data_IF_958279923483
#
_entry.id   IF_958279923483
#
_cell.length_a   1.000
_cell.length_b   1.000
_cell.length_c   1.000
_cell.angle_alpha   90.00
_cell.angle_beta   90.00
_cell.angle_gamma   90.00
#
_symmetry.space_group_name_H-M   'P 1'
#
loop_
_entity.id
_entity.type
_entity.pdbx_description
1 polymer ?
#
# COMPACT_ATOMS: atom_id res chain seq x y z
N UNK A 1 38.16 -28.90 33.56
CA UNK A 1 36.45 -27.93 33.94
C UNK A 1 36.41 -26.75 33.02
N UNK A 2 37.33 -25.85 32.68
CA UNK A 2 37.15 -25.09 31.50
C UNK A 2 36.86 -25.55 29.81
N UNK A 3 37.51 -26.45 29.41
CA UNK A 3 36.67 -26.74 27.91
C UNK A 3 35.51 -26.89 27.92
N UNK A 4 34.34 -27.93 29.02
CA UNK A 4 33.07 -27.66 28.83
C UNK A 4 32.46 -26.40 28.73
N UNK A 5 32.87 -25.34 29.25
CA UNK A 5 32.00 -24.44 29.38
C UNK A 5 32.21 -23.37 27.45
N UNK A 6 33.46 -23.86 26.98
CA UNK A 6 34.10 -23.61 25.81
C UNK A 6 33.17 -24.21 24.82
N UNK A 7 32.60 -25.39 24.88
CA UNK A 7 31.75 -26.29 23.92
C UNK A 7 30.16 -25.98 24.33
N UNK A 8 29.83 -25.74 25.30
CA UNK A 8 28.68 -25.19 25.24
C UNK A 8 28.33 -23.55 25.05
N UNK A 9 29.45 -22.92 25.06
CA UNK A 9 29.03 -21.67 24.41
C UNK A 9 29.37 -21.61 22.95
N UNK A 10 29.83 -22.28 22.44
CA UNK A 10 29.47 -22.96 21.22
C UNK A 10 28.74 -23.45 20.41
N UNK A 11 28.01 -24.23 21.52
CA UNK A 11 27.10 -24.60 20.54
C UNK A 11 25.95 -23.76 20.97
N UNK A 12 25.82 -22.93 22.05
CA UNK A 12 24.74 -22.03 22.28
C UNK A 12 25.02 -20.71 20.80
N UNK A 13 25.76 -20.69 20.26
CA UNK A 13 26.20 -19.69 19.27
C UNK A 13 25.43 -20.40 17.68
N UNK A 14 26.00 -22.01 18.11
CA UNK A 14 25.25 -22.28 16.82
C UNK A 14 23.48 -22.38 16.79
N UNK A 15 23.45 -23.16 17.69
CA UNK A 15 21.66 -22.27 18.05
C UNK A 15 21.28 -21.39 17.65
N UNK A 16 21.34 -20.32 17.83
CA UNK A 16 20.92 -18.92 17.94
C UNK A 16 21.17 -18.45 16.15
N UNK A 17 21.92 -18.76 15.69
CA UNK A 17 22.59 -18.68 14.30
C UNK A 17 21.62 -19.46 13.17
N UNK A 18 21.75 -21.04 13.97
CA UNK A 18 20.35 -21.46 13.40
C UNK A 18 18.89 -21.14 13.17
N UNK A 19 18.68 -20.88 14.60
CA UNK A 19 17.48 -20.16 14.48
C UNK A 19 17.58 -18.84 13.66
N UNK A 20 18.04 -17.88 14.01
CA UNK A 20 18.28 -16.79 13.11
C UNK A 20 18.00 -16.61 11.52
N UNK A 21 19.01 -18.18 11.10
CA UNK A 21 18.37 -18.74 10.03
C UNK A 21 17.00 -19.15 9.26
N UNK A 22 17.18 -19.89 10.03
CA UNK A 22 15.31 -20.16 9.94
C UNK A 22 14.20 -19.48 9.91
N UNK A 23 14.41 -18.38 11.00
CA UNK A 23 13.47 -17.48 10.73
C UNK A 23 13.72 -16.44 9.58
N UNK A 24 14.99 -16.15 8.84
CA UNK A 24 15.35 -15.50 7.51
C UNK A 24 14.69 -16.62 6.52
N UNK A 25 14.78 -17.94 6.33
CA UNK A 25 14.54 -18.91 5.70
C UNK A 25 12.78 -18.99 5.56
N UNK A 26 12.61 -18.85 6.74
CA UNK A 26 10.26 -18.59 7.25
C UNK A 26 10.24 -17.62 6.39
N UNK A 27 10.83 -16.27 7.05
CA UNK A 27 10.32 -14.91 6.52
C UNK A 27 10.34 -14.93 4.96
N UNK A 28 11.29 -15.61 3.90
CA UNK A 28 11.19 -15.65 2.66
C UNK A 28 10.39 -16.04 2.28
N UNK A 29 10.10 -17.34 2.47
CA UNK A 29 8.83 -18.72 2.46
C UNK A 29 7.74 -18.09 3.00
N UNK A 30 6.97 -16.55 3.07
CA UNK A 30 5.93 -16.23 4.00
C UNK A 30 4.62 -17.44 3.01
N UNK A 31 4.04 -18.26 3.68
CA UNK A 31 2.77 -18.39 3.03
C UNK A 31 2.01 -18.10 1.99
N UNK A 32 2.27 -18.59 0.64
CA UNK A 32 1.18 -18.26 -0.38
C UNK A 32 0.15 -17.87 0.09
N UNK A 33 -0.64 -16.51 -0.14
CA UNK A 33 -1.61 -15.97 0.89
C UNK A 33 -2.68 -16.61 0.60
N UNK A 34 -3.19 -17.07 1.58
CA UNK A 34 -4.77 -17.71 1.44
C UNK A 34 -5.91 -16.57 0.64
N UNK A 35 -5.95 -15.05 1.50
CA UNK A 35 -6.88 -14.42 0.94
C UNK A 35 -8.09 -14.95 0.89
N UNK A 36 -8.97 -15.32 2.23
CA UNK A 36 -10.13 -16.27 2.46
C UNK A 36 -10.86 -15.23 2.34
N UNK A 37 -12.00 -15.14 1.65
CA UNK A 37 -13.18 -14.49 2.05
C UNK A 37 -14.32 -15.27 3.05
N UNK A 38 -15.17 -14.51 4.07
CA UNK A 38 -16.01 -15.31 5.26
C UNK A 38 -16.96 -14.48 4.88
N UNK A 39 -18.18 -14.87 5.41
CA UNK A 39 -19.65 -13.79 5.78
C UNK A 39 -19.20 -12.88 6.96
N UNK A 40 -19.37 -12.05 6.66
CA UNK A 40 -19.60 -10.43 8.07
C UNK A 40 -20.03 -11.40 9.44
N UNK A 41 -20.93 -11.90 8.98
CA UNK A 41 -21.45 -12.44 10.64
C UNK A 41 -20.92 -13.21 11.24
N UNK A 42 -19.82 -14.14 10.71
CA UNK A 42 -19.05 -15.04 11.34
C UNK A 42 -17.90 -14.36 11.82
N UNK A 43 -17.32 -12.85 11.50
CA UNK A 43 -16.44 -12.24 12.36
C UNK A 43 -16.01 -12.33 13.55
N UNK A 44 -17.40 -12.29 14.28
CA UNK A 44 -17.29 -12.05 15.85
C UNK A 44 -16.97 -13.65 16.54
N UNK A 45 -17.09 -14.42 15.49
CA UNK A 45 -17.34 -16.19 16.36
C UNK A 45 -16.19 -17.06 15.42
N UNK A 46 -15.49 -16.22 14.63
CA UNK A 46 -14.46 -16.93 13.58
C UNK A 46 -13.74 -17.63 14.12
N UNK A 47 -13.05 -19.10 14.21
CA UNK A 47 -12.00 -19.63 14.92
C UNK A 47 -10.77 -19.28 14.44
N UNK A 48 -9.54 -18.40 14.68
CA UNK A 48 -8.81 -17.93 14.53
C UNK A 48 -7.54 -19.02 13.80
N UNK A 49 -8.04 -19.92 15.04
CA UNK A 49 -6.91 -21.19 14.71
C UNK A 49 -6.91 -22.31 13.94
N UNK A 50 -8.53 -22.39 13.26
CA UNK A 50 -8.82 -23.03 12.46
C UNK A 50 -7.92 -22.54 11.02
N UNK A 51 -7.24 -21.78 10.93
CA UNK A 51 -6.73 -21.24 9.85
C UNK A 51 -4.87 -20.98 10.25
N UNK A 52 -4.69 -21.34 11.68
CA UNK A 52 -3.49 -21.13 12.01
C UNK A 52 -2.85 -20.25 12.70
N UNK A 53 -3.74 -19.22 12.80
CA UNK A 53 -3.63 -17.75 13.01
C UNK A 53 -3.92 -17.49 14.44
N UNK A 54 -3.26 -17.01 15.31
CA UNK A 54 -3.32 -16.78 16.69
C UNK A 54 -3.80 -14.87 16.94
N UNK A 55 -4.51 -15.04 17.60
CA UNK A 55 -5.13 -13.27 18.56
C UNK A 55 -3.72 -13.15 19.19
N UNK A 56 -3.27 -11.54 18.78
CA UNK A 56 -1.99 -10.96 19.77
C UNK A 56 -2.75 -9.97 20.06
N UNK A 57 -3.64 -9.59 19.46
CA UNK A 57 -4.26 -7.81 20.58
C UNK A 57 -5.89 -8.10 20.14
N UNK A 58 -7.09 -7.24 20.92
CA UNK A 58 -8.44 -7.47 20.52
C UNK A 58 -8.55 -6.14 21.25
N UNK A 59 -9.73 -5.46 20.47
CA UNK A 59 -11.00 -4.54 21.43
C UNK A 59 -11.98 -5.33 21.27
N UNK A 60 -12.94 -3.89 22.07
CA UNK A 60 -14.01 -4.01 21.81
C UNK A 60 -14.99 -4.82 20.66
N UNK A 61 -14.13 -4.53 19.20
CA UNK A 61 -14.88 -4.80 18.32
C UNK A 61 -14.49 -6.29 17.58
N UNK A 62 -13.36 -6.65 18.62
CA UNK A 62 -12.95 -8.27 18.01
C UNK A 62 -11.35 -8.24 18.01
N UNK A 63 -10.89 -8.86 17.40
CA UNK A 63 -8.88 -9.03 17.33
C UNK A 63 -9.12 -7.84 16.11
N UNK A 64 -7.45 -7.58 16.99
CA UNK A 64 -6.76 -5.83 15.93
C UNK A 64 -5.38 -6.37 14.94
N UNK A 65 -5.00 -7.06 15.82
CA UNK A 65 -3.68 -7.87 15.10
C UNK A 65 -3.48 -9.11 15.20
N UNK A 66 -3.61 -10.19 14.42
CA UNK A 66 -3.73 -11.28 14.38
C UNK A 66 -1.94 -11.87 13.63
N UNK A 67 -1.17 -13.24 14.73
CA UNK A 67 -0.08 -13.56 14.16
C UNK A 67 -0.33 -14.98 13.16
N UNK A 68 -0.04 -15.07 12.05
CA UNK A 68 -0.04 -15.84 11.08
C UNK A 68 1.09 -15.53 10.10
N UNK A 69 2.37 -17.03 9.84
CA UNK A 69 2.98 -17.86 9.49
C UNK A 69 4.13 -16.41 9.65
N UNK A 70 4.18 -16.30 11.29
CA UNK A 70 5.24 -15.45 11.18
C UNK A 70 5.25 -14.06 11.67
N UNK A 71 4.18 -13.40 10.96
CA UNK A 71 3.88 -12.04 10.58
C UNK A 71 2.54 -11.63 11.06
N UNK A 72 2.73 -10.13 11.43
CA UNK A 72 1.91 -9.86 12.46
C UNK A 72 0.68 -8.63 11.09
N UNK A 73 -0.36 -9.31 11.20
CA UNK A 73 -1.58 -8.76 10.46
C UNK A 73 -2.35 -7.85 11.08
N UNK A 74 -2.83 -6.31 10.30
CA UNK A 74 -3.74 -5.71 11.45
C UNK A 74 -5.30 -5.43 10.54
N UNK A 75 -5.88 -5.72 11.29
CA UNK A 75 -7.23 -4.91 10.89
C UNK A 75 -7.48 -3.72 9.88
N UNK A 76 -8.11 -3.74 9.30
CA UNK A 76 -8.84 -2.60 8.53
C UNK A 76 -10.44 -2.80 8.42
N UNK A 77 -10.78 -1.81 8.87
CA UNK A 77 -12.30 -1.45 8.70
C UNK A 77 -12.37 0.10 7.81
N UNK A 78 -12.69 0.39 6.23
CA UNK A 78 -12.76 1.46 5.79
C UNK A 78 -14.32 1.75 6.51
N UNK A 79 -14.58 2.94 6.33
CA UNK A 79 -15.81 3.77 6.70
C UNK A 79 -16.31 4.58 5.45
N UNK A 80 -16.86 3.45 4.59
CA UNK A 80 -17.40 3.96 2.88
C UNK A 80 -18.93 4.20 3.13
N UNK A 81 -19.36 4.05 2.07
CA UNK A 81 -21.03 3.93 1.45
C UNK A 81 -21.18 3.04 1.18
N UNK A 82 -20.27 1.64 0.48
CA UNK A 82 -20.27 0.85 0.35
C UNK A 82 -20.15 -0.34 0.91
N UNK A 83 -20.94 -1.44 1.43
CA UNK A 83 -20.83 -2.77 1.74
C UNK A 83 -19.76 -2.56 3.12
N UNK A 84 -20.23 -2.78 4.50
CA UNK A 84 -19.24 -2.63 4.92
C UNK A 84 -18.44 -4.18 5.25
N UNK A 85 -17.21 -4.22 5.08
CA UNK A 85 -16.32 -5.12 5.07
C UNK A 85 -15.34 -4.64 6.00
N UNK A 86 -14.77 -5.94 6.30
CA UNK A 86 -13.59 -6.26 7.54
C UNK A 86 -12.50 -7.23 7.31
N UNK A 87 -10.81 -6.63 6.80
CA UNK A 87 -9.86 -7.53 6.09
C UNK A 87 -8.87 -7.46 7.35
N UNK A 88 -7.85 -8.59 7.08
CA UNK A 88 -6.61 -8.40 7.46
C UNK A 88 -5.65 -8.58 6.57
N UNK A 89 -4.59 -7.33 6.97
CA UNK A 89 -3.60 -6.89 5.94
C UNK A 89 -2.24 -6.15 6.52
N UNK A 90 -1.30 -7.02 5.52
CA UNK A 90 0.33 -6.34 6.13
C UNK A 90 0.62 -5.58 5.06
N UNK A 91 2.29 -4.94 5.35
CA UNK A 91 2.93 -4.39 4.18
C UNK A 91 3.85 -6.17 3.76
N UNK A 92 3.79 -5.92 1.69
CA UNK A 92 4.77 -6.76 1.53
C UNK A 92 6.20 -6.26 1.22
N UNK A 93 6.68 -5.11 1.17
CA UNK A 93 7.34 -4.28 0.42
C UNK A 93 6.95 -3.32 -0.21
N UNK A 94 7.82 -2.64 -1.06
CA UNK A 94 7.50 -1.78 -2.01
C UNK A 94 7.84 -2.54 -3.32
N UNK A 95 7.14 -1.86 -4.50
CA UNK A 95 6.63 -2.83 -5.80
C UNK A 95 8.25 -1.48 -6.44
N UNK A 96 8.62 -1.73 -7.94
CA UNK A 96 9.43 -1.14 -8.21
C UNK A 96 9.36 0.25 -8.90
N UNK A 97 7.98 0.84 -8.41
CA UNK A 97 7.51 1.74 -8.80
C UNK A 97 7.71 2.74 -7.50
N UNK A 98 8.28 2.48 -6.39
CA UNK A 98 7.58 2.84 -4.89
C UNK A 98 6.18 2.86 -4.17
N UNK A 99 5.47 1.93 -4.74
CA UNK A 99 3.99 1.69 -4.18
C UNK A 99 4.24 0.79 -3.14
N UNK A 100 3.57 0.86 -2.00
CA UNK A 100 3.47 -0.71 -0.91
C UNK A 100 2.53 -1.44 -1.40
N UNK A 101 3.15 -2.65 -1.26
CA UNK A 101 2.43 -3.73 -1.97
C UNK A 101 1.64 -4.12 -0.37
N UNK A 102 0.40 -4.52 -0.66
CA UNK A 102 -0.27 -5.17 0.78
C UNK A 102 -1.08 -6.54 0.06
N UNK A 103 -0.44 -7.18 1.43
CA UNK A 103 -1.36 -8.80 1.15
C UNK A 103 -2.50 -8.66 2.63
N UNK A 104 -3.28 -9.66 1.82
CA UNK A 104 -4.46 -10.13 2.75
C UNK A 104 -4.54 -11.23 2.94
N UNK A 105 -4.80 -11.75 4.11
CA UNK A 105 -5.20 -12.99 4.78
C UNK A 105 -6.11 -13.24 4.39
N UNK A 106 -7.59 -12.37 5.39
CA UNK A 106 -8.99 -12.64 5.63
C UNK A 106 -9.61 -11.56 5.11
N UNK A 107 -11.02 -11.66 4.35
CA UNK A 107 -11.92 -10.75 4.19
C UNK A 107 -13.22 -10.77 5.11
N UNK A 108 -13.97 -10.28 5.54
CA UNK A 108 -15.24 -10.77 6.23
C UNK A 108 -15.74 -9.93 5.20
N UNK A 109 -16.73 -9.48 4.43
CA UNK A 109 -17.73 -9.07 3.72
C UNK A 109 -19.34 -10.17 4.10
N UNK A 110 -20.53 -9.24 3.44
CA UNK A 110 -21.80 -9.48 2.54
C UNK A 110 -21.67 -9.91 1.56
N UNK A 111 -21.84 -11.55 1.97
CA UNK A 111 -21.50 -12.65 0.71
C UNK A 111 -23.10 -12.57 0.22
N UNK A 112 -23.28 -11.53 -0.69
CA UNK A 112 -24.51 -11.41 -1.89
C UNK A 112 -24.49 -12.86 -2.59
N UNK A 113 -26.07 -13.94 -2.67
CA UNK A 113 -26.49 -14.89 -3.40
C UNK A 113 -26.03 -14.53 -4.54
N UNK A 114 -24.99 -15.42 -4.84
CA UNK A 114 -24.39 -15.53 -6.82
C UNK A 114 -25.80 -15.91 -7.39
N UNK A 115 -25.60 -15.04 -8.27
CA UNK A 115 -27.14 -15.47 -9.37
C UNK A 115 -26.57 -17.14 -9.92
N UNK A 116 -27.69 -17.43 -10.04
CA UNK A 116 -27.21 -19.43 -10.42
C UNK A 116 -26.90 -19.49 -12.21
N UNK A 117 -25.51 -20.34 -11.92
CA UNK A 117 -25.04 -20.30 -13.23
C UNK A 117 -26.08 -20.46 -14.45
N UNK A 118 -25.23 -19.84 -15.41
CA UNK A 118 -26.09 -19.64 -16.89
C UNK A 118 -26.28 -21.66 -17.30
N UNK A 119 -27.47 -21.64 -17.67
CA UNK A 119 -28.06 -23.10 -18.24
C UNK A 119 -26.84 -23.50 -19.33
N UNK A 120 -26.15 -22.56 -20.06
CA UNK A 120 -25.22 -23.32 -20.55
C UNK A 120 -23.98 -23.92 -20.38
N UNK A 121 -23.61 -22.95 -19.14
CA UNK A 121 -22.60 -23.62 -18.21
C UNK A 121 -22.72 -24.57 -17.69
N UNK A 122 -23.35 -24.91 -17.00
CA UNK A 122 -24.34 -25.81 -16.00
C UNK A 122 -24.24 -27.27 -17.06
N UNK A 123 -24.33 -27.22 -18.12
CA UNK A 123 -24.08 -28.03 -19.08
C UNK A 123 -23.01 -28.81 -19.52
N UNK A 124 -21.72 -27.98 -19.52
CA UNK A 124 -20.33 -28.56 -19.80
C UNK A 124 -20.39 -28.78 -18.84
N UNK A 125 -20.16 -28.76 -17.40
CA UNK A 125 -19.80 -29.46 -16.11
C UNK A 125 -20.42 -30.57 -15.87
N UNK A 126 -21.59 -31.00 -16.27
CA UNK A 126 -22.42 -32.08 -16.24
C UNK A 126 -22.09 -33.23 -17.37
N UNK A 127 -21.83 -32.34 -18.82
CA UNK A 127 -21.29 -33.30 -20.03
C UNK A 127 -19.96 -34.16 -19.62
N UNK A 128 -19.55 -34.01 -18.62
CA UNK A 128 -18.13 -34.80 -18.59
C UNK A 128 -18.27 -36.37 -17.82
N UNK A 129 -18.46 -37.27 -18.67
CA UNK A 129 -18.42 -38.38 -18.31
C UNK A 129 -17.06 -39.27 -17.62
N UNK A 130 -17.25 -39.60 -16.59
CA UNK A 130 -16.46 -40.06 -15.54
C UNK A 130 -15.41 -41.44 -16.60
N UNK A 131 -14.41 -41.47 -16.61
CA UNK A 131 -13.70 -42.48 -17.61
C UNK A 131 -12.67 -41.77 -16.73
N UNK A 132 -12.21 -42.90 -16.21
CA UNK A 132 -10.82 -43.13 -15.62
C UNK A 132 -10.14 -44.02 -16.52
N UNK A 133 -9.14 -43.90 -16.97
CA UNK A 133 -7.37 -44.09 -17.10
C UNK A 133 -6.59 -43.33 -18.06
N UNK A 134 -5.29 -43.35 -17.55
CA UNK A 134 -3.75 -42.50 -17.56
C UNK A 134 -3.39 -42.74 -18.68
N UNK A 135 -2.84 -41.54 -19.31
CA UNK A 135 -1.31 -41.62 -20.06
C UNK A 135 -0.60 -40.23 -19.97
N UNK A 136 0.60 -40.14 -19.14
CA UNK A 136 1.92 -39.33 -19.55
C UNK A 136 2.08 -38.05 -20.02
N UNK A 137 2.96 -37.04 -19.62
CA UNK A 137 3.65 -36.45 -20.26
C UNK A 137 3.22 -35.18 -21.37
N UNK A 138 2.97 -34.07 -20.78
CA UNK A 138 4.66 -33.03 -21.00
C UNK A 138 3.70 -31.43 -20.79
N UNK A 139 3.84 -30.89 -20.11
CA UNK A 139 5.32 -29.19 -19.74
C UNK A 139 4.28 -28.17 -20.99
N UNK A 140 4.46 -27.16 -20.37
CA UNK A 140 4.78 -26.29 -18.53
C UNK A 140 3.35 -24.86 -19.34
N UNK A 141 2.51 -24.84 -18.18
CA UNK A 141 1.80 -23.61 -17.86
C UNK A 141 2.57 -22.17 -18.22
N UNK A 142 2.31 -21.58 -19.10
CA UNK A 142 2.38 -20.16 -19.49
C UNK A 142 1.65 -19.61 -18.62
N UNK A 143 2.23 -18.55 -17.42
CA UNK A 143 1.28 -17.42 -17.08
C UNK A 143 0.36 -16.40 -17.57
N UNK A 144 -0.86 -16.67 -17.91
CA UNK A 144 -2.00 -16.22 -18.08
C UNK A 144 -2.05 -14.56 -17.56
N UNK A 145 -1.99 -14.00 -18.62
CA UNK A 145 -2.08 -12.38 -18.69
C UNK A 145 -3.45 -11.52 -18.86
N UNK A 146 -4.17 -11.51 -17.27
CA UNK A 146 -5.69 -11.07 -17.56
C UNK A 146 -5.26 -9.32 -18.07
N UNK A 147 -6.72 -8.77 -18.94
CA UNK A 147 -6.27 -7.72 -19.33
C UNK A 147 -7.57 -6.84 -18.81
N UNK A 148 -6.82 -5.94 -18.13
CA UNK A 148 -7.57 -4.36 -18.06
C UNK A 148 -8.94 -4.13 -18.36
N UNK A 149 -10.18 -4.45 -18.00
CA UNK A 149 -10.88 -3.79 -18.52
C UNK A 149 -11.83 -2.75 -17.39
N UNK A 150 -11.98 -1.61 -18.27
CA UNK A 150 -12.43 -0.09 -18.11
C UNK A 150 -13.93 -0.14 -18.08
N UNK A 151 -14.57 0.50 -17.45
CA UNK A 151 -16.10 0.53 -17.80
C UNK A 151 -16.53 1.86 -17.06
N UNK A 152 -17.06 2.81 -17.69
CA UNK A 152 -17.41 4.53 -17.52
C UNK A 152 -18.88 5.00 -17.96
N UNK A 153 -19.72 5.40 -17.25
CA UNK A 153 -20.54 6.45 -17.54
C UNK A 153 -22.05 6.28 -18.38
N UNK A 154 -22.85 6.74 -17.54
CA UNK A 154 -24.00 7.57 -18.22
C UNK A 154 -24.93 7.48 -17.61
N UNK A 155 -26.26 8.77 -17.74
CA UNK A 155 -26.07 10.13 -17.30
C UNK A 155 -27.42 10.89 -17.11
N UNK A 156 -28.02 11.56 -16.66
CA UNK A 156 -28.95 12.74 -17.00
C UNK A 156 -29.00 14.03 -16.24
N UNK A 157 -28.57 15.10 -16.45
CA UNK A 157 -28.87 16.21 -17.34
C UNK A 157 -30.02 17.48 -16.50
N UNK A 158 -29.53 18.58 -16.26
CA UNK A 158 -29.74 19.79 -17.02
C UNK A 158 -30.41 21.06 -16.84
N UNK A 159 -30.25 22.28 -16.75
CA UNK A 159 -29.32 23.25 -17.65
C UNK A 159 -28.97 24.44 -16.75
N UNK A 160 -28.36 25.33 -17.45
CA UNK A 160 -28.81 26.51 -18.23
C UNK A 160 -26.75 27.59 -18.40
N UNK A 161 -26.50 27.28 -19.55
CA UNK A 161 -25.28 28.89 -20.86
C UNK A 161 -24.81 29.29 -19.94
N UNK A 162 -23.30 29.01 -20.55
CA UNK A 162 -22.92 29.61 -21.86
C UNK A 162 -21.63 30.78 -21.87
N UNK A 163 -20.78 31.04 -22.54
CA UNK A 163 -19.70 30.23 -22.64
C UNK A 163 -17.80 31.55 -22.91
N UNK A 164 -17.07 30.26 -22.67
CA UNK A 164 -16.04 30.75 -23.23
C UNK A 164 -14.35 29.73 -23.06
N UNK A 165 -14.46 29.17 -23.78
CA UNK A 165 -13.01 28.04 -25.08
C UNK A 165 -12.70 27.19 -23.69
N UNK A 166 -13.53 25.94 -24.09
CA UNK A 166 -12.98 24.35 -23.74
C UNK A 166 -11.85 24.19 -24.29
N UNK A 167 -10.47 23.90 -23.75
CA UNK A 167 -9.78 22.88 -23.73
C UNK A 167 -10.13 21.76 -22.86
N UNK A 168 -9.75 20.34 -23.25
CA UNK A 168 -10.48 19.13 -23.07
C UNK A 168 -9.02 18.31 -22.07
N UNK A 169 -9.57 17.97 -20.87
CA UNK A 169 -8.79 17.08 -19.83
C UNK A 169 -9.08 15.91 -21.01
N UNK A 170 -7.84 15.41 -21.52
CA UNK A 170 -7.22 14.28 -21.56
C UNK A 170 -6.46 13.74 -20.49
N UNK A 171 -7.51 12.36 -20.29
CA UNK A 171 -7.26 11.77 -18.73
C UNK A 171 -5.56 11.20 -19.09
N UNK A 172 -5.02 11.20 -18.04
CA UNK A 172 -3.82 10.33 -17.54
C UNK A 172 -3.52 11.17 -16.51
N UNK A 173 -2.93 10.83 -15.24
CA UNK A 173 -3.17 11.62 -13.85
C UNK A 173 -1.19 12.37 -13.70
N UNK A 174 -1.49 13.38 -14.58
CA UNK A 174 -0.49 14.35 -14.73
C UNK A 174 -0.98 15.33 -13.77
N UNK A 175 -0.03 15.86 -13.31
CA UNK A 175 -0.93 17.49 -12.16
C UNK A 175 0.03 18.21 -13.44
N UNK A 176 -1.21 19.48 -13.70
CA UNK A 176 -0.75 20.50 -14.65
C UNK A 176 -0.04 21.33 -13.09
N UNK A 177 0.70 22.59 -13.45
CA UNK A 177 1.45 23.73 -13.33
C UNK A 177 0.55 24.50 -11.92
N UNK A 178 -0.65 24.99 -12.68
CA UNK A 178 -1.65 25.65 -12.17
C UNK A 178 -2.53 24.95 -11.20
N UNK A 179 -2.70 23.75 -11.50
CA UNK A 179 -3.59 23.28 -10.36
C UNK A 179 -2.24 22.79 -8.69
N UNK A 180 -0.87 22.50 -9.28
CA UNK A 180 -0.14 21.91 -8.09
C UNK A 180 0.07 23.56 -7.21
N UNK A 181 0.18 24.72 -7.79
CA UNK A 181 0.41 26.23 -6.92
C UNK A 181 -0.92 26.42 -6.53
N UNK A 182 -2.16 25.97 -7.67
CA UNK A 182 -3.43 26.28 -6.22
C UNK A 182 -3.28 25.24 -4.88
N UNK A 183 -2.91 24.52 -5.10
CA UNK A 183 -2.90 23.00 -3.58
C UNK A 183 -1.98 23.65 -2.95
N UNK A 184 -0.99 23.79 -3.22
CA UNK A 184 0.51 23.94 -2.53
C UNK A 184 0.44 25.36 -1.84
N UNK A 185 0.20 26.44 -2.58
CA UNK A 185 -0.29 27.75 -1.88
C UNK A 185 -1.40 27.91 -0.92
N UNK A 186 -2.51 26.60 -1.28
CA UNK A 186 -3.78 27.07 -0.45
C UNK A 186 -3.62 26.62 1.20
N UNK A 187 -4.23 27.23 1.67
CA UNK A 187 -4.66 27.36 3.25
C UNK A 187 -4.27 25.87 4.14
N UNK A 188 -4.38 25.09 3.21
CA UNK A 188 -3.60 23.38 4.16
C UNK A 188 -2.40 23.19 3.92
N UNK A 189 -1.43 24.08 3.22
CA UNK A 189 0.14 23.86 3.28
C UNK A 189 0.75 24.97 3.35
N UNK A 190 0.13 26.26 2.96
CA UNK A 190 0.49 27.40 3.58
C UNK A 190 2.46 27.70 2.71
N UNK A 191 2.43 27.77 1.89
CA UNK A 191 3.34 27.88 0.92
C UNK A 191 3.53 28.69 -0.05
N UNK A 192 4.54 29.90 -0.30
CA UNK A 192 4.34 30.97 -1.52
C UNK A 192 4.40 29.86 -2.75
N UNK A 193 4.58 31.15 -3.17
CA UNK A 193 4.38 30.51 -4.53
C UNK A 193 5.76 30.57 -5.09
N UNK A 194 6.65 30.83 -4.65
CA UNK A 194 8.24 31.03 -4.90
C UNK A 194 8.74 29.30 -4.11
N UNK A 195 8.17 29.26 -2.79
CA UNK A 195 8.40 27.80 -2.28
C UNK A 195 8.11 26.54 -3.05
N UNK A 196 6.75 26.95 -3.36
CA UNK A 196 6.41 25.82 -4.23
C UNK A 196 7.19 25.36 -5.33
N UNK A 197 7.53 26.49 -6.28
CA UNK A 197 8.23 26.54 -7.30
C UNK A 197 9.86 25.49 -6.94
N UNK A 198 10.12 26.37 -6.05
CA UNK A 198 11.67 25.35 -5.45
C UNK A 198 11.36 24.08 -4.83
N UNK A 199 10.10 23.48 -4.43
CA UNK A 199 9.59 22.02 -4.35
C UNK A 199 9.91 21.30 -5.53
N UNK A 200 8.90 21.86 -6.39
CA UNK A 200 8.85 21.46 -8.02
C UNK A 200 10.78 21.29 -8.59
N UNK A 201 11.37 22.20 -8.72
CA UNK A 201 12.75 22.11 -8.55
C UNK A 201 13.81 20.90 -8.19
N UNK A 202 13.35 20.89 -7.04
CA UNK A 202 13.82 19.97 -6.11
C UNK A 202 13.32 18.36 -6.26
N UNK A 203 12.32 18.11 -6.99
CA UNK A 203 11.81 17.09 -7.48
C UNK A 203 12.13 16.76 -8.92
N UNK A 204 13.35 17.85 -9.27
CA UNK A 204 13.38 17.52 -11.24
C UNK A 204 12.66 17.73 -11.76
N UNK A 205 11.76 18.94 -11.65
CA UNK A 205 11.24 19.67 -12.82
C UNK A 205 11.50 20.75 -13.30
N UNK A 206 11.87 21.34 -14.69
CA UNK A 206 12.69 22.15 -15.18
C UNK A 206 11.98 23.26 -14.78
N UNK A 207 12.32 24.42 -14.22
CA UNK A 207 12.04 25.81 -14.04
C UNK A 207 11.66 26.61 -14.86
N UNK A 208 11.73 26.12 -16.50
CA UNK A 208 11.13 26.82 -17.62
C UNK A 208 9.75 27.26 -17.26
N UNK A 209 8.99 26.72 -16.42
CA UNK A 209 7.35 26.73 -16.78
C UNK A 209 6.92 26.99 -17.72
N UNK A 210 7.41 26.69 -18.90
CA UNK A 210 6.84 26.78 -20.44
C UNK A 210 6.69 25.45 -20.58
N UNK A 211 6.87 23.88 -20.49
CA UNK A 211 7.25 22.86 -21.02
C UNK A 211 5.32 22.71 -20.21
N UNK A 212 4.36 22.51 -21.32
CA UNK A 212 2.89 22.36 -20.55
C UNK A 212 2.77 20.81 -20.45
N UNK A 213 3.45 20.12 -20.66
CA UNK A 213 3.47 18.63 -20.80
C UNK A 213 4.28 18.37 -19.21
N UNK A 214 5.05 18.84 -18.58
CA UNK A 214 5.71 18.82 -17.47
C UNK A 214 4.25 18.08 -16.63
N UNK A 215 4.59 17.02 -15.73
CA UNK A 215 4.34 16.35 -14.43
C UNK A 215 4.45 16.92 -13.33
N UNK A 216 3.47 17.40 -12.22
CA UNK A 216 4.09 18.60 -10.85
C UNK A 216 3.34 17.37 -10.07
N UNK A 217 2.95 15.87 -10.27
CA UNK A 217 2.96 14.99 -9.38
C UNK A 217 3.90 14.63 -8.34
N UNK A 218 5.11 14.41 -8.74
CA UNK A 218 6.12 14.18 -8.32
C UNK A 218 6.75 15.71 -7.59
N UNK A 219 6.54 16.57 -7.34
CA UNK A 219 6.55 17.80 -6.60
C UNK A 219 5.14 17.95 -5.35
N UNK A 220 4.17 17.57 -6.15
CA UNK A 220 2.90 17.50 -4.86
C UNK A 220 3.34 16.84 -3.65
N UNK A 221 4.26 15.39 -3.78
CA UNK A 221 4.38 14.43 -2.89
C UNK A 221 5.40 15.02 -1.86
N UNK A 222 5.86 15.63 -1.82
CA UNK A 222 7.27 16.46 -1.38
C UNK A 222 6.48 17.77 -0.59
N UNK A 223 5.21 18.67 -1.23
CA UNK A 223 4.81 19.28 -0.55
C UNK A 223 4.23 19.33 1.10
N UNK A 224 3.91 18.12 1.78
CA UNK A 224 4.01 18.74 2.97
C UNK A 224 5.17 18.53 3.94
N UNK A 225 5.66 17.74 3.45
CA UNK A 225 7.09 17.21 3.94
C UNK A 225 7.44 19.29 4.41
N UNK A 226 7.97 20.10 3.06
CA UNK A 226 7.75 21.41 3.22
C UNK A 226 7.58 22.53 3.95
N UNK A 227 6.22 22.41 4.17
CA UNK A 227 5.12 22.52 4.38
C UNK A 227 5.35 22.47 5.94
N UNK A 228 5.70 21.19 6.71
CA UNK A 228 5.80 20.68 7.70
C UNK A 228 7.31 21.64 8.34
N UNK A 229 8.07 21.47 7.63
CA UNK A 229 9.66 21.94 8.38
C UNK A 229 9.78 23.70 7.88
N UNK A 230 8.59 24.12 7.17
CA UNK A 230 8.20 25.61 7.50
C UNK A 230 7.74 25.87 8.68
N UNK A 231 6.82 25.02 9.19
CA UNK A 231 6.13 25.36 10.28
C UNK A 231 6.75 25.11 11.85
N UNK A 232 7.77 24.06 11.67
CA UNK A 232 8.62 23.96 12.71
C UNK A 232 9.92 24.74 12.74
N UNK A 233 9.59 25.98 11.90
CA UNK A 233 10.57 27.07 12.06
C UNK A 233 12.00 27.01 11.42
N UNK A 234 12.28 25.91 10.23
CA UNK A 234 13.19 25.79 9.16
C UNK A 234 12.15 27.03 7.81
N UNK A 235 13.59 28.60 8.19
CA UNK A 235 12.97 29.20 7.64
C UNK A 235 13.99 29.38 6.08
N UNK A 236 15.06 27.89 5.94
CA UNK A 236 16.01 27.85 4.71
C UNK A 236 15.79 26.62 3.77
N UNK A 237 15.20 27.25 2.97
CA UNK A 237 14.85 25.71 2.15
C UNK A 237 16.03 24.65 1.47
N UNK A 238 17.14 25.39 1.49
CA UNK A 238 18.18 24.43 1.30
C UNK A 238 18.61 23.63 2.46
N UNK A 239 18.45 24.14 3.27
CA UNK A 239 18.09 23.30 4.91
C UNK A 239 17.72 21.94 4.82
N UNK A 240 16.37 22.61 4.63
CA UNK A 240 14.90 21.24 4.67
C UNK A 240 15.25 20.01 3.43
N UNK A 241 15.66 21.15 2.25
CA UNK A 241 16.51 20.23 0.90
C UNK A 241 17.79 19.32 1.60
N UNK A 242 18.74 19.44 2.08
CA UNK A 242 19.88 18.85 2.30
C UNK A 242 19.81 17.56 3.25
N UNK A 243 18.64 17.96 4.30
CA UNK A 243 17.85 16.78 5.17
C UNK A 243 17.33 15.64 4.45
N UNK A 244 16.88 16.25 3.43
CA UNK A 244 15.80 14.98 2.52
C UNK A 244 16.79 14.29 2.00
N UNK A 245 17.80 15.08 1.49
CA UNK A 245 18.68 14.16 0.20
C UNK A 245 19.60 13.16 1.35
N UNK A 246 20.06 13.69 2.58
CA UNK A 246 20.96 12.66 3.44
C UNK A 246 20.16 11.47 3.82
N UNK A 247 18.78 11.73 3.14
CA UNK A 247 17.60 10.58 3.97
C UNK A 247 17.12 9.76 2.72
N UNK A 248 17.57 10.12 1.43
CA UNK A 248 17.31 9.79 0.07
C UNK A 248 16.34 9.93 -0.81
N UNK A 249 15.84 10.95 0.10
CA UNK A 249 14.27 11.29 0.08
C UNK A 249 13.59 10.68 1.11
N UNK A 250 13.41 9.43 1.21
CA UNK A 250 12.75 9.33 2.71
C UNK A 250 12.15 10.88 3.24
N UNK A 251 10.47 10.74 3.37
CA UNK A 251 10.51 11.71 3.87
C UNK A 251 10.07 11.67 5.71
N UNK A 252 9.40 10.49 5.50
CA UNK A 252 9.16 10.58 7.08
C UNK A 252 10.27 10.33 8.02
N UNK A 253 11.34 9.53 7.11
CA UNK A 253 12.65 9.74 8.30
C UNK A 253 13.34 10.92 8.22
N UNK A 254 13.28 11.74 7.26
CA UNK A 254 13.71 13.47 6.92
C UNK A 254 12.72 14.21 7.66
N UNK A 255 11.86 14.04 8.49
CA UNK A 255 10.62 14.47 9.43
C UNK A 255 11.09 14.38 10.24
N UNK A 256 11.17 13.00 11.13
CA UNK A 256 11.90 12.72 12.36
C UNK A 256 13.13 13.39 12.52
N UNK A 257 14.19 13.47 11.57
CA UNK A 257 15.14 14.05 11.69
C UNK A 257 15.47 15.71 12.73
N UNK A 258 14.26 16.33 11.55
CA UNK A 258 14.03 17.80 11.68
C UNK A 258 12.99 18.21 13.17
N UNK A 259 12.15 17.24 13.69
CA UNK A 259 11.17 17.19 14.69
C UNK A 259 12.29 17.19 16.14
N UNK A 260 13.63 15.99 15.51
CA UNK A 260 14.32 15.93 16.95
C UNK A 260 15.23 16.84 17.09
N UNK A 261 16.09 17.01 15.85
CA UNK A 261 17.00 18.36 15.80
C UNK A 261 16.34 19.68 16.77
N UNK A 262 14.79 19.95 16.59
CA UNK A 262 14.23 20.79 17.05
C UNK A 262 13.82 20.32 18.58
N UNK A 263 13.45 19.58 19.28
CA UNK A 263 13.61 19.31 20.26
C UNK A 263 14.50 19.44 21.01
N UNK A 264 15.95 19.10 20.73
CA UNK A 264 17.36 19.46 21.19
C UNK A 264 17.67 20.82 21.30
N UNK A 265 17.35 21.57 20.12
CA UNK A 265 17.38 23.08 20.33
C UNK A 265 16.60 24.08 21.62
N UNK A 266 15.28 23.16 22.03
CA UNK A 266 14.44 24.24 22.97
C UNK A 266 15.06 23.50 24.69
N UNK A 267 16.17 22.52 24.68
CA UNK A 267 16.25 21.98 25.79
C UNK A 267 17.73 22.71 26.16
#
# INVERSE_FOLDING_TARGET
MNDQIFVDMAVLQQLERIANALEKLARGNAPEEPNLVRPIEEYRRFDWASIGASVVRQDSDGPTHLEYGGFVWSRRSPQNKFDGAIWYSRSAGKDTEGNVLYLRLITFREIKDVDPLPAKLARTLTAAPEAAAPVKNAQPAQPAEMPAEKSNEATSAQPVKTPAAKKTPAGNGRLAREDYLKQAVSKKFNLSAQAAEAVAQIAGIPDDGKDPRADYAPAMKLVPYFAECKALGIVKFTEARDILQKHQGDIEQALFDVRDSRQEAKR
#
